data_IF_283744529367
#
_entry.id   IF_283744529367
#
_cell.length_a   1.000
_cell.length_b   1.000
_cell.length_c   1.000
_cell.angle_alpha   90.00
_cell.angle_beta   90.00
_cell.angle_gamma   90.00
#
_symmetry.space_group_name_H-M   'P 1'
#
loop_
_entity.id
_entity.type
_entity.pdbx_description
1 polymer ?
#
# COMPACT_ATOMS: atom_id res chain seq x y z
N UNK A 1 18.02 6.89 18.19
CA UNK A 1 17.55 7.72 17.41
C UNK A 1 16.57 6.97 16.30
N UNK A 2 15.23 6.92 16.36
CA UNK A 2 14.44 6.03 15.20
C UNK A 2 14.53 7.22 14.01
N UNK A 3 15.43 6.37 12.76
CA UNK A 3 15.47 7.03 11.79
C UNK A 3 15.28 5.89 10.42
N UNK A 4 14.74 6.88 9.72
CA UNK A 4 14.39 6.06 8.27
C UNK A 4 15.48 5.73 6.74
N UNK A 5 16.98 6.79 7.25
CA UNK A 5 17.63 7.00 6.36
C UNK A 5 18.39 5.94 5.47
N UNK A 6 18.12 5.77 3.87
CA UNK A 6 18.38 5.37 3.17
C UNK A 6 17.40 3.91 3.08
N UNK A 7 16.38 4.07 3.45
CA UNK A 7 15.08 2.81 3.52
C UNK A 7 14.62 3.32 2.05
N UNK A 8 14.20 2.77 1.63
CA UNK A 8 13.11 3.05 0.07
C UNK A 8 11.75 2.02 0.84
N UNK A 9 10.61 3.23 0.87
CA UNK A 9 9.53 2.91 1.20
C UNK A 9 8.43 2.98 -0.41
N UNK A 10 7.49 2.01 -0.46
CA UNK A 10 6.39 2.22 -1.41
C UNK A 10 5.60 2.29 -0.35
N UNK A 11 4.66 3.51 -1.44
CA UNK A 11 2.89 3.51 -0.36
C UNK A 11 2.27 3.86 -1.83
N UNK A 12 1.09 2.63 -1.88
CA UNK A 12 -0.04 2.99 -2.77
C UNK A 12 -1.16 3.92 -2.19
N UNK A 13 -1.86 4.19 -2.98
CA UNK A 13 -2.45 5.90 -2.43
C UNK A 13 -1.61 6.71 -2.03
N UNK A 14 -0.28 7.21 -2.39
CA UNK A 14 0.55 8.27 -1.37
C UNK A 14 0.39 9.21 -2.39
N UNK A 15 -0.19 9.65 -2.92
CA UNK A 15 -0.55 11.19 -3.58
C UNK A 15 -1.56 11.70 -2.89
N UNK A 16 -2.18 11.75 -1.78
CA UNK A 16 -3.02 12.13 -0.95
C UNK A 16 -3.32 11.44 0.31
N UNK A 17 -4.49 12.34 0.88
CA UNK A 17 -4.39 12.16 2.36
C UNK A 17 -3.65 11.14 3.47
N UNK A 18 -4.30 10.01 4.00
CA UNK A 18 -3.23 9.47 4.52
C UNK A 18 -1.77 9.17 4.24
N UNK A 19 -1.88 8.41 2.95
CA UNK A 19 -0.80 7.88 2.08
C UNK A 19 0.33 9.20 2.35
N UNK A 20 -0.25 10.38 2.13
CA UNK A 20 0.49 11.38 1.68
C UNK A 20 1.25 11.68 2.64
N UNK A 21 0.39 12.05 3.55
CA UNK A 21 0.60 12.24 5.43
C UNK A 21 1.82 11.75 6.26
N UNK A 22 1.95 9.83 6.21
CA UNK A 22 2.59 9.37 6.27
C UNK A 22 3.89 9.19 5.33
N UNK A 23 3.95 9.87 4.00
CA UNK A 23 4.78 9.20 3.48
C UNK A 23 5.86 10.78 3.88
N UNK A 24 5.25 12.03 4.24
CA UNK A 24 5.86 13.23 4.32
C UNK A 24 6.49 12.82 5.59
N UNK A 25 6.30 12.20 6.78
CA UNK A 25 6.74 11.79 7.90
C UNK A 25 7.84 10.40 7.72
N UNK A 26 8.24 10.12 7.01
CA UNK A 26 9.27 9.01 6.90
C UNK A 26 9.98 9.63 5.92
N UNK A 27 9.77 10.74 4.92
CA UNK A 27 11.25 11.30 4.69
C UNK A 27 11.84 12.49 5.44
N UNK A 28 10.85 13.16 6.28
CA UNK A 28 11.17 13.37 8.00
C UNK A 28 12.41 12.91 8.24
N UNK A 29 11.99 11.43 8.34
CA UNK A 29 12.88 10.14 8.82
C UNK A 29 14.25 10.26 8.10
N UNK A 30 13.94 10.65 6.68
CA UNK A 30 15.34 10.55 5.57
C UNK A 30 15.05 9.28 4.85
N UNK A 31 13.67 8.76 4.51
CA UNK A 31 13.41 7.52 4.30
C UNK A 31 13.67 8.23 2.18
N UNK A 32 13.49 7.58 1.29
CA UNK A 32 13.50 7.37 -0.22
C UNK A 32 11.91 7.21 -0.58
N UNK A 33 10.74 7.57 -1.42
CA UNK A 33 9.77 7.24 -1.03
C UNK A 33 9.34 6.82 -2.88
N UNK A 34 8.49 5.77 -2.67
CA UNK A 34 7.58 5.37 -4.23
C UNK A 34 6.44 5.51 -4.08
N UNK A 35 5.84 6.41 -4.44
CA UNK A 35 4.31 6.43 -4.20
C UNK A 35 3.67 6.20 -5.82
N UNK A 36 2.64 5.76 -5.26
CA UNK A 36 1.86 5.28 -6.66
C UNK A 36 0.12 5.36 -6.46
N UNK A 37 -0.27 5.95 -7.46
CA UNK A 37 -1.37 6.00 -7.54
C UNK A 37 -1.91 6.17 -8.99
N UNK A 38 -3.40 6.12 -9.59
CA UNK A 38 -3.80 6.13 -10.86
C UNK A 38 -3.57 7.37 -11.67
N UNK A 39 -3.30 8.76 -10.85
CA UNK A 39 -2.82 10.32 -11.59
C UNK A 39 -1.88 10.48 -11.27
N UNK A 40 -1.34 10.38 -12.58
CA UNK A 40 -0.14 10.79 -12.92
C UNK A 40 0.11 12.32 -12.18
N UNK A 41 -0.70 13.49 -12.23
CA UNK A 41 -0.96 15.08 -12.48
C UNK A 41 -1.04 15.01 -10.31
N UNK A 42 -1.62 13.96 -9.81
CA UNK A 42 -1.52 14.04 -7.88
C UNK A 42 -0.23 13.45 -7.60
N UNK A 43 0.76 12.75 -8.26
CA UNK A 43 1.28 12.23 -7.59
C UNK A 43 2.51 12.86 -7.88
N UNK A 44 2.66 13.80 -9.02
CA UNK A 44 3.64 14.87 -9.55
C UNK A 44 3.77 15.87 -8.38
N UNK A 45 2.47 16.56 -7.92
CA UNK A 45 2.64 17.69 -7.34
C UNK A 45 2.97 17.33 -5.90
N UNK A 46 2.50 16.11 -5.61
CA UNK A 46 2.57 15.61 -3.91
C UNK A 46 4.42 15.16 -4.05
N UNK A 47 5.08 15.05 -5.35
CA UNK A 47 6.39 15.15 -5.46
C UNK A 47 7.17 16.00 -5.81
N UNK A 48 6.25 17.03 -5.53
CA UNK A 48 7.19 18.27 -6.11
C UNK A 48 6.86 19.19 -5.07
N UNK A 49 5.74 19.06 -3.81
CA UNK A 49 5.76 19.42 -2.13
C UNK A 49 6.70 18.39 -1.19
N UNK A 50 6.50 17.07 -1.67
CA UNK A 50 8.36 16.62 -1.48
C UNK A 50 9.79 16.96 -1.86
N UNK A 51 10.16 17.58 -2.38
CA UNK A 51 11.28 18.33 -2.71
C UNK A 51 11.74 18.73 -1.84
N UNK A 52 11.58 19.69 -0.54
CA UNK A 52 11.84 20.40 0.43
C UNK A 52 12.62 19.32 1.60
N UNK A 53 12.89 17.97 1.26
CA UNK A 53 13.31 16.70 2.06
C UNK A 53 14.23 16.40 1.17
N UNK A 54 15.32 15.70 1.92
CA UNK A 54 16.41 15.13 1.55
C UNK A 54 16.56 13.90 1.08
N UNK A 55 15.50 12.93 1.42
CA UNK A 55 14.78 11.82 0.38
C UNK A 55 14.78 12.28 -0.96
N UNK A 56 14.94 11.06 -1.97
CA UNK A 56 14.29 11.28 -3.10
C UNK A 56 12.44 10.47 -3.06
N UNK A 57 11.78 11.44 -3.78
CA UNK A 57 10.18 10.65 -4.17
C UNK A 57 10.52 10.26 -5.70
N UNK A 58 9.69 8.95 -5.90
CA UNK A 58 9.81 8.52 -7.80
C UNK A 58 7.98 8.29 -7.53
N UNK A 59 7.75 9.65 -7.72
CA UNK A 59 6.22 9.25 -8.43
C UNK A 59 6.01 8.01 -9.92
N UNK A 60 5.27 7.03 -9.63
CA UNK A 60 5.06 6.33 -10.52
C UNK A 60 3.03 5.75 -10.64
N UNK A 61 2.87 6.00 -11.61
CA UNK A 61 1.16 5.77 -12.12
C UNK A 61 1.11 3.81 -11.98
N UNK A 62 0.15 3.73 -11.14
CA UNK A 62 -0.46 2.11 -11.19
C UNK A 62 -2.07 2.09 -10.92
N UNK A 63 -2.63 1.25 -11.39
CA UNK A 63 -3.87 0.38 -10.55
C UNK A 63 -3.60 -0.57 -9.59
N UNK A 64 -3.71 -0.02 -8.67
CA UNK A 64 -3.48 -1.83 -7.20
C UNK A 64 -4.64 -2.86 -7.80
N UNK A 65 -5.20 -2.65 -9.04
CA UNK A 65 -6.28 -3.60 -9.01
C UNK A 65 -5.94 -4.56 -10.14
N UNK A 66 -4.81 -4.29 -11.07
CA UNK A 66 -4.24 -4.72 -11.88
C UNK A 66 -2.85 -5.25 -11.91
N UNK A 67 -2.70 -6.43 -11.65
CA UNK A 67 -1.77 -7.28 -11.50
C UNK A 67 -0.21 -7.09 -12.96
N UNK A 68 -0.63 -6.69 -13.70
CA UNK A 68 0.19 -6.18 -14.58
C UNK A 68 1.43 -4.63 -14.62
N UNK A 69 -0.47 -3.57 -14.19
CA UNK A 69 0.74 -2.40 -13.60
C UNK A 69 0.89 -2.23 -12.16
N UNK A 70 0.63 -3.01 -11.18
CA UNK A 70 1.55 -3.35 -10.12
C UNK A 70 3.02 -3.43 -10.37
N UNK A 71 3.18 -4.99 -11.20
CA UNK A 71 4.35 -5.16 -12.03
C UNK A 71 4.92 -3.99 -12.04
N UNK A 72 4.56 -3.38 -13.05
CA UNK A 72 5.39 -2.29 -13.60
C UNK A 72 5.77 -1.06 -12.79
N UNK A 73 4.97 -1.01 -11.62
CA UNK A 73 5.28 -0.30 -10.61
C UNK A 73 6.21 -0.51 -10.02
N UNK A 74 6.28 -1.86 -9.08
CA UNK A 74 7.72 -2.82 -8.44
C UNK A 74 9.05 -2.71 -9.42
N UNK A 75 8.32 -2.87 -10.93
CA UNK A 75 9.82 -2.96 -11.62
C UNK A 75 10.83 -1.46 -12.02
N UNK A 76 10.20 -0.87 -11.87
CA UNK A 76 10.61 0.39 -12.49
C UNK A 76 10.94 1.35 -11.04
N UNK A 77 10.29 0.92 -10.18
CA UNK A 77 11.30 1.18 -8.58
C UNK A 77 12.04 0.85 -7.98
N UNK A 78 12.56 -0.83 -8.30
CA UNK A 78 13.61 -1.66 -8.27
C UNK A 78 14.65 -0.98 -9.27
N UNK A 79 14.28 -0.62 -10.49
CA UNK A 79 15.23 -0.08 -11.50
C UNK A 79 15.64 1.25 -10.75
N UNK A 80 14.75 1.96 -10.23
CA UNK A 80 15.34 3.78 -9.99
C UNK A 80 15.93 3.52 -8.40
N UNK A 81 15.69 2.62 -7.72
CA UNK A 81 16.53 2.20 -6.33
C UNK A 81 17.41 1.21 -5.92
N UNK A 82 17.01 0.22 -6.26
CA UNK A 82 17.70 -1.05 -6.33
C UNK A 82 17.18 -1.94 -5.50
N UNK A 83 16.10 -1.51 -4.54
CA UNK A 83 15.57 -2.11 -3.40
C UNK A 83 14.75 -1.52 -3.06
N UNK A 84 13.49 -2.59 -2.65
CA UNK A 84 12.27 -1.21 -1.57
C UNK A 84 12.30 -2.19 -0.14
N UNK A 85 12.58 -1.70 0.61
CA UNK A 85 12.34 -2.16 1.93
C UNK A 85 11.48 -2.22 2.89
N UNK A 86 10.11 -1.55 2.34
CA UNK A 86 9.22 -1.62 3.14
C UNK A 86 7.90 -1.38 1.63
N UNK A 87 6.73 -1.66 2.32
CA UNK A 87 5.32 -1.67 1.77
C UNK A 87 4.23 -1.40 2.18
N UNK A 88 3.92 -0.27 1.90
CA UNK A 88 2.51 1.11 2.64
C UNK A 88 1.23 0.49 1.84
N UNK A 89 0.53 -0.82 1.67
CA UNK A 89 -0.77 -0.74 1.78
C UNK A 89 -1.94 0.03 1.86
N UNK A 90 -2.14 0.93 1.62
CA UNK A 90 -2.56 2.07 1.78
C UNK A 90 -4.15 2.69 0.85
N UNK A 91 -3.70 2.44 -0.23
CA UNK A 91 -4.61 2.28 -1.43
C UNK A 91 -6.24 2.00 -0.75
N UNK A 92 -7.53 2.88 -0.84
CA UNK A 92 -8.56 2.17 -0.25
C UNK A 92 -9.32 2.95 -1.51
N UNK A 93 -10.87 2.94 -1.28
CA UNK A 93 -11.94 2.80 -2.12
C UNK A 93 -13.29 2.61 -0.79
N UNK A 94 -14.50 3.21 -0.71
CA UNK A 94 -15.59 2.87 -0.66
C UNK A 94 -16.43 3.61 -0.70
N UNK A 95 -17.61 3.04 -0.62
CA UNK A 95 -18.85 3.96 -0.68
C UNK A 95 -19.55 3.42 0.24
N UNK A 96 -20.32 5.10 0.67
CA UNK A 96 -21.10 4.81 2.36
C UNK A 96 -22.79 4.81 1.49
N UNK A 97 -23.02 3.75 1.74
CA UNK A 97 -24.73 3.56 1.56
C UNK A 97 -25.45 2.08 1.98
N UNK A 98 -26.35 2.12 2.45
CA UNK A 98 -27.33 0.96 3.00
C UNK A 98 -26.76 0.04 1.60
N UNK A 99 -26.90 -1.23 2.55
CA UNK A 99 -26.54 -2.62 1.33
C UNK A 99 -27.41 -2.74 0.64
N UNK A 100 -28.37 -2.97 0.87
CA UNK A 100 -29.84 -3.15 0.13
C UNK A 100 -29.53 -2.11 -1.30
N UNK A 101 -29.46 -1.13 -1.25
CA UNK A 101 -29.16 -0.19 -1.98
C UNK A 101 -27.74 -0.21 -3.03
N UNK A 102 -26.65 -1.17 -2.88
CA UNK A 102 -25.75 -0.93 -3.69
C UNK A 102 -25.86 -2.39 -4.88
N UNK A 103 -25.39 -1.79 -5.69
CA UNK A 103 -25.15 -2.86 -6.46
C UNK A 103 -23.64 -4.19 -6.19
N UNK A 104 -23.81 -5.30 -7.77
CA UNK A 104 -22.96 -6.32 -6.90
C UNK A 104 -21.59 -5.63 -7.13
N UNK A 105 -21.55 -4.62 -8.31
CA UNK A 105 -20.15 -4.01 -9.37
C UNK A 105 -19.76 -3.03 -8.05
N UNK A 106 -20.69 -2.30 -7.56
CA UNK A 106 -20.02 -1.87 -6.09
C UNK A 106 -19.53 -2.56 -4.90
N UNK A 107 -19.59 -3.33 -4.93
CA UNK A 107 -19.21 -3.99 -3.76
C UNK A 107 -17.94 -4.40 -4.36
N UNK A 108 -17.59 -5.34 -5.98
CA UNK A 108 -16.44 -5.95 -6.27
C UNK A 108 -15.59 -4.58 -6.42
N UNK A 109 -16.15 -3.05 -6.68
CA UNK A 109 -14.89 -2.10 -6.91
C UNK A 109 -14.21 -2.14 -5.92
N UNK A 110 -14.69 -1.95 -4.36
CA UNK A 110 -14.16 -2.43 -3.37
C UNK A 110 -13.32 -2.85 -2.51
N UNK A 111 -13.70 -4.08 -3.03
CA UNK A 111 -12.84 -5.47 -2.89
C UNK A 111 -11.81 -5.45 -3.73
N UNK A 112 -11.81 -5.53 -4.69
CA UNK A 112 -10.55 -5.19 -5.98
C UNK A 112 -9.71 -4.03 -5.45
N UNK A 113 -10.23 -2.67 -5.25
CA UNK A 113 -9.09 -1.96 -4.70
C UNK A 113 -8.12 -2.26 -3.30
N UNK A 114 -9.23 -2.45 -2.30
CA UNK A 114 -8.79 -2.65 -0.58
C UNK A 114 -8.27 -4.34 -0.95
N UNK A 115 -8.91 -5.06 -1.16
CA UNK A 115 -8.02 -6.27 -0.94
C UNK A 115 -7.34 -6.97 -1.79
N UNK A 116 -7.79 -6.77 -3.18
CA UNK A 116 -6.95 -7.48 -3.81
C UNK A 116 -6.07 -6.89 -4.43
N UNK A 117 -5.69 -5.11 -4.43
CA UNK A 117 -5.12 -4.34 -3.90
C UNK A 117 -3.79 -4.66 -3.78
N UNK A 118 -4.28 -4.57 -2.05
CA UNK A 118 -3.08 -4.91 -1.43
C UNK A 118 -2.81 -6.30 -1.49
N UNK A 119 -3.28 -7.79 -2.14
CA UNK A 119 -3.05 -9.01 -1.92
C UNK A 119 -1.55 -9.08 -3.42
N UNK A 120 -2.17 -7.99 -4.25
CA UNK A 120 -1.62 -8.15 -5.65
C UNK A 120 -0.13 -6.98 -5.53
N UNK A 121 0.17 -6.44 -4.66
CA UNK A 121 1.80 -5.38 -4.08
C UNK A 121 2.24 -6.44 -3.25
N UNK A 122 1.47 -7.24 -1.96
CA UNK A 122 2.14 -8.03 -1.06
C UNK A 122 2.71 -9.23 -1.70
N UNK A 123 1.78 -9.76 -2.56
CA UNK A 123 2.25 -10.84 -3.53
C UNK A 123 3.52 -10.61 -4.03
N UNK A 124 3.49 -9.60 -4.92
CA UNK A 124 4.95 -9.75 -5.93
C UNK A 124 5.97 -9.04 -5.26
N UNK A 125 5.53 -8.48 -4.37
CA UNK A 125 6.84 -7.91 -3.70
C UNK A 125 7.58 -8.71 -3.01
N UNK A 126 6.67 -9.50 -1.85
CA UNK A 126 6.73 -10.50 -1.18
C UNK A 126 7.88 -11.43 -2.05
N UNK A 127 7.47 -12.22 -3.51
CA UNK A 127 8.25 -12.95 -3.87
C UNK A 127 9.76 -12.98 -4.23
N UNK A 128 9.56 -11.05 -4.77
CA UNK A 128 10.94 -10.58 -4.90
C UNK A 128 12.14 -10.47 -3.70
N UNK A 129 11.67 -10.15 -2.36
CA UNK A 129 12.09 -10.39 -0.96
C UNK A 129 12.70 -11.81 -1.18
N UNK A 130 11.43 -12.81 -1.06
CA UNK A 130 11.91 -14.09 -1.08
C UNK A 130 13.69 -14.53 -1.81
N UNK A 131 12.89 -13.76 -3.00
CA UNK A 131 14.23 -14.72 -4.40
C UNK A 131 15.26 -14.21 -3.86
N UNK A 132 15.15 -12.52 -3.68
CA UNK A 132 16.91 -12.21 -3.02
C UNK A 132 17.32 -12.10 -1.23
N UNK A 133 16.46 -12.48 -0.76
CA UNK A 133 16.64 -13.05 0.38
C UNK A 133 16.63 -11.77 1.41
N UNK A 134 15.67 -10.66 0.96
CA UNK A 134 15.73 -9.33 1.53
C UNK A 134 15.05 -9.10 2.54
N UNK A 135 15.18 -9.33 3.63
CA UNK A 135 14.16 -8.45 4.85
C UNK A 135 13.41 -7.88 4.60
N UNK A 136 11.92 -7.91 4.29
CA UNK A 136 11.16 -7.01 4.23
C UNK A 136 10.19 -6.55 5.32
N UNK A 137 9.33 -5.36 5.06
CA UNK A 137 8.08 -5.06 6.01
C UNK A 137 7.33 -4.28 5.10
N UNK A 138 5.88 -4.92 5.86
CA UNK A 138 4.47 -4.40 5.70
C UNK A 138 3.77 -3.97 6.12
N UNK A 139 2.72 -2.91 5.82
CA UNK A 139 2.14 -2.22 6.97
C UNK A 139 1.03 -1.79 5.72
N UNK A 140 -0.09 -2.69 6.23
CA UNK A 140 -1.41 -2.63 5.40
C UNK A 140 -2.60 -1.90 6.48
N UNK A 141 -3.15 -1.15 5.94
CA UNK A 141 -3.78 0.21 6.67
C UNK A 141 -5.51 -0.38 6.67
N UNK A 142 -6.00 -0.37 7.57
CA UNK A 142 -6.96 -1.39 7.95
C UNK A 142 -8.22 -0.28 8.74
N UNK A 143 -9.39 -1.11 9.61
CA UNK A 143 -10.28 -0.08 10.23
C UNK A 143 -10.58 -0.55 11.51
N UNK A 144 -10.99 0.03 12.30
CA UNK A 144 -11.93 -0.53 13.30
C UNK A 144 -13.13 -1.10 13.16
N UNK A 145 -13.33 -1.28 12.19
CA UNK A 145 -14.75 -1.96 12.06
C UNK A 145 -14.38 -3.45 10.83
N UNK A 146 -12.80 -3.79 10.25
CA UNK A 146 -12.39 -4.73 10.02
C UNK A 146 -13.16 -5.79 11.14
N UNK A 147 -12.71 -5.78 12.53
CA UNK A 147 -13.26 -6.60 13.52
C UNK A 147 -14.99 -6.28 13.80
N UNK A 148 -15.80 -5.14 13.83
CA UNK A 148 -16.86 -4.95 14.10
C UNK A 148 -17.56 -4.89 12.99
N UNK A 149 -17.46 -5.14 11.84
CA UNK A 149 -18.20 -4.78 11.35
C UNK A 149 -18.89 -3.18 11.75
N UNK A 150 -19.71 -2.45 10.35
CA UNK A 150 -20.15 -1.52 10.31
C UNK A 150 -21.59 -0.50 9.56
N UNK A 151 -22.35 -0.02 9.84
CA UNK A 151 -23.81 0.01 8.70
C UNK A 151 -23.23 1.08 7.93
N UNK A 152 -23.45 0.49 6.64
CA UNK A 152 -23.56 1.53 5.17
C UNK A 152 -21.88 1.35 4.69
N UNK A 153 -21.42 0.25 5.06
CA UNK A 153 -20.25 0.34 4.60
C UNK A 153 -19.53 -1.35 4.47
N UNK A 154 -20.43 -2.04 4.26
CA UNK A 154 -20.34 -3.77 4.10
C UNK A 154 -19.27 -3.89 3.01
N UNK A 155 -19.20 -3.49 1.81
CA UNK A 155 -17.47 -3.82 1.12
C UNK A 155 -16.63 -3.56 2.00
N UNK A 156 -16.73 -2.17 2.47
CA UNK A 156 -15.41 -2.41 3.12
C UNK A 156 -15.15 -2.72 3.98
N UNK A 157 -15.86 -3.02 4.99
CA UNK A 157 -15.77 -3.73 6.07
C UNK A 157 -15.23 -4.93 5.69
N UNK A 158 -15.79 -6.20 4.98
CA UNK A 158 -15.47 -7.48 4.80
C UNK A 158 -14.55 -7.01 4.07
N UNK A 159 -13.80 -6.28 3.02
CA UNK A 159 -12.25 -6.09 2.32
C UNK A 159 -11.39 -5.96 3.44
N UNK A 160 -11.75 -5.00 4.46
CA UNK A 160 -10.55 -4.35 5.38
C UNK A 160 -10.50 -5.86 6.57
N UNK A 161 -11.61 -6.55 6.80
CA UNK A 161 -11.82 -7.76 7.50
C UNK A 161 -10.77 -9.16 6.37
N UNK A 162 -11.06 -9.23 5.49
CA UNK A 162 -10.22 -9.35 4.32
C UNK A 162 -8.50 -9.45 4.46
N UNK A 163 -8.51 -7.73 4.32
CA UNK A 163 -6.64 -7.45 4.83
C UNK A 163 -6.29 -8.09 5.91
N UNK A 164 -7.33 -7.76 6.95
CA UNK A 164 -6.54 -8.33 8.50
C UNK A 164 -6.02 -9.65 8.43
N UNK A 165 -7.28 -10.62 7.99
CA UNK A 165 -6.38 -11.97 7.78
C UNK A 165 -5.87 -12.57 6.85
N UNK A 166 -5.29 -11.48 5.87
CA UNK A 166 -4.12 -11.47 4.89
C UNK A 166 -2.80 -11.14 5.75
N UNK A 167 -3.33 -10.27 6.55
CA UNK A 167 -1.85 -9.98 7.14
C UNK A 167 -1.24 -10.90 8.40
N UNK A 168 -2.18 -11.69 8.66
CA UNK A 168 -2.03 -12.76 9.51
C UNK A 168 -1.02 -14.01 8.85
N UNK A 169 -1.62 -14.05 7.87
CA UNK A 169 -1.59 -15.56 7.31
C UNK A 169 -0.22 -15.04 6.80
N UNK A 170 0.04 -14.11 5.82
CA UNK A 170 1.73 -13.40 5.80
C UNK A 170 2.59 -13.50 6.66
N UNK A 171 2.37 -13.15 7.81
CA UNK A 171 2.95 -12.57 8.82
C UNK A 171 3.45 -14.32 9.59
N UNK A 172 2.66 -15.22 9.66
CA UNK A 172 2.53 -16.42 9.92
C UNK A 172 3.66 -17.41 8.74
N UNK A 173 3.45 -16.81 7.13
CA UNK A 173 3.86 -17.49 6.90
C UNK A 173 5.40 -17.29 6.02
N UNK A 174 5.57 -16.06 6.29
CA UNK A 174 6.62 -14.89 5.62
C UNK A 174 7.87 -15.12 6.50
N UNK A 175 7.27 -14.87 8.16
CA UNK A 175 8.12 -15.02 9.14
C UNK A 175 9.87 -15.71 9.32
N UNK A 176 9.80 -16.66 8.17
CA UNK A 176 11.07 -17.57 8.21
C UNK A 176 12.13 -16.96 7.22
N UNK A 177 11.54 -16.13 6.13
CA UNK A 177 11.96 -15.22 5.26
C UNK A 177 12.73 -14.09 5.95
N UNK A 178 12.59 -13.21 7.26
CA UNK A 178 12.56 -12.21 7.75
C UNK A 178 11.54 -11.24 7.37
N UNK A 179 10.90 -11.47 6.52
CA UNK A 179 9.43 -10.23 6.02
C UNK A 179 8.46 -10.08 7.46
N UNK A 180 8.37 -9.13 7.07
CA UNK A 180 7.35 -8.53 8.73
C UNK A 180 5.87 -7.94 8.21
N UNK A 181 5.26 -8.49 8.26
CA UNK A 181 3.76 -8.37 8.16
C UNK A 181 3.09 -7.43 9.66
N UNK A 182 2.50 -6.05 9.21
CA UNK A 182 1.71 -6.06 10.15
C UNK A 182 0.24 -5.13 9.97
N UNK A 183 -0.40 -5.04 10.53
CA UNK A 183 -1.48 -3.54 10.11
C UNK A 183 -1.66 -2.60 11.27
N UNK A 184 -2.46 -1.63 10.61
CA UNK A 184 -3.32 -0.40 11.75
C UNK A 184 -4.27 0.32 11.57
#
# INVERSE_FOLDING_TARGET
>A
ENTLKGKVILITGGGTGLGKSMGAYFMELGANLIITSRKQEVLDKTAEEFSKYTGQVFPVTGDVRDHEDVKNVIDKSLEKFGKIDCLLNNAAGNFISPTERLTPKAFDVVVDIVLKGTYNFSLLLGKHWIEKKHPGVMLNIVTTYAWTGSSFVAPSAAAKGGVLALTRSLASEWVKYGIRCNAI
#
